data_IF_520852059949
#
_entry.id   IF_520852059949
#
_cell.length_a   1.000
_cell.length_b   1.000
_cell.length_c   1.000
_cell.angle_alpha   90.00
_cell.angle_beta   90.00
_cell.angle_gamma   90.00
#
_symmetry.space_group_name_H-M   'P 1'
#
loop_
_entity.id
_entity.type
_entity.pdbx_description
1 polymer ?
#
# COMPACT_ATOMS: atom_id res chain seq x y z
N UNK A 1 -5.46 -2.61 2.05
CA UNK A 1 -6.88 -3.18 2.56
C UNK A 1 -5.96 -3.82 4.25
N UNK A 2 -6.44 -3.79 5.46
CA UNK A 2 -5.33 -4.55 6.64
C UNK A 2 -5.17 -6.56 6.16
N UNK A 3 -3.66 -6.65 6.14
CA UNK A 3 -3.92 -7.79 6.05
C UNK A 3 -4.55 -9.11 6.50
N UNK A 4 -4.60 -9.04 7.81
CA UNK A 4 -5.36 -9.53 8.46
C UNK A 4 -6.71 -9.97 7.63
N UNK A 5 -7.09 -9.47 7.19
CA UNK A 5 -8.33 -9.87 6.51
C UNK A 5 -8.13 -11.02 5.73
N UNK A 6 -6.85 -11.85 5.67
CA UNK A 6 -6.78 -12.53 4.67
C UNK A 6 -6.13 -13.41 6.07
N UNK A 7 -6.07 -14.07 6.90
CA UNK A 7 -5.75 -14.56 8.02
C UNK A 7 -4.79 -14.11 9.07
N UNK A 8 -4.38 -14.51 10.36
CA UNK A 8 -3.77 -13.78 11.19
C UNK A 8 -1.98 -13.59 10.85
N UNK A 9 -2.00 -14.57 9.76
CA UNK A 9 -0.31 -14.59 9.01
C UNK A 9 -0.44 -12.76 8.54
N UNK A 10 -1.09 -12.13 8.57
CA UNK A 10 -1.61 -10.65 7.91
C UNK A 10 -1.32 -9.79 8.72
N UNK A 11 -1.38 -9.97 9.79
CA UNK A 11 -1.39 -9.16 10.75
C UNK A 11 0.33 -8.25 10.65
N UNK A 12 -0.30 -6.68 10.65
CA UNK A 12 1.75 -6.12 10.63
C UNK A 12 1.54 -5.49 9.27
N UNK A 13 0.98 -6.03 7.75
CA UNK A 13 0.90 -6.49 7.05
C UNK A 13 0.00 -5.69 5.73
N UNK A 14 0.09 -4.77 5.09
CA UNK A 14 -0.87 -4.38 4.21
C UNK A 14 -0.57 -4.62 2.56
N UNK A 15 -2.35 -5.09 2.05
CA UNK A 15 -2.60 -5.56 0.69
C UNK A 15 -2.92 -4.23 -0.14
N UNK A 16 -1.91 -4.29 -1.02
CA UNK A 16 -2.18 -3.03 -2.30
C UNK A 16 -2.40 -3.71 -3.81
N UNK A 17 -3.56 -3.13 -3.68
CA UNK A 17 -3.77 -3.43 -5.87
C UNK A 17 -2.97 -2.58 -6.80
N UNK A 18 -2.76 -3.64 -7.81
CA UNK A 18 -1.62 -2.37 -8.80
C UNK A 18 -2.81 -3.23 -10.18
N UNK A 19 -3.76 -3.44 -10.21
CA UNK A 19 -4.56 -3.68 -11.12
C UNK A 19 -4.88 -2.29 -11.97
N UNK A 20 -4.49 -1.27 -12.44
CA UNK A 20 -4.93 0.04 -12.81
C UNK A 20 -3.84 0.43 -13.98
N UNK A 21 -4.53 1.48 -14.32
CA UNK A 21 -3.22 1.87 -15.32
C UNK A 21 -2.13 2.41 -14.71
N UNK A 22 -1.02 2.57 -15.08
CA UNK A 22 0.42 2.53 -15.21
C UNK A 22 0.38 4.06 -14.44
N UNK A 23 -0.03 5.10 -15.06
CA UNK A 23 0.18 6.70 -14.95
C UNK A 23 -0.60 6.56 -13.37
N UNK A 24 -1.67 6.17 -12.63
CA UNK A 24 -2.20 5.83 -11.92
C UNK A 24 -1.20 5.16 -10.50
N UNK A 25 -0.95 3.94 -10.72
CA UNK A 25 0.20 3.49 -9.80
C UNK A 25 1.11 3.96 -9.35
N UNK A 26 2.45 4.88 -10.49
CA UNK A 26 3.02 5.66 -10.30
C UNK A 26 2.88 6.40 -9.36
N UNK A 27 1.65 7.04 -9.40
CA UNK A 27 1.22 8.31 -8.84
C UNK A 27 1.26 8.26 -7.36
N UNK A 28 0.38 6.75 -7.25
CA UNK A 28 -0.19 6.38 -6.12
C UNK A 28 1.02 5.91 -5.23
N UNK A 29 2.50 5.27 -5.70
CA UNK A 29 3.53 4.59 -5.27
C UNK A 29 4.37 5.76 -4.96
N UNK A 30 4.08 7.09 -5.73
CA UNK A 30 5.25 7.95 -5.11
C UNK A 30 4.79 8.94 -3.79
N UNK A 31 3.05 9.02 -3.61
CA UNK A 31 2.09 9.47 -2.78
C UNK A 31 2.65 8.49 -1.59
N UNK A 32 3.00 7.58 -1.49
CA UNK A 32 2.91 6.07 -0.59
C UNK A 32 4.16 6.86 0.15
N UNK A 33 5.39 6.68 -0.58
CA UNK A 33 6.58 6.75 -0.03
C UNK A 33 6.98 7.96 0.44
N UNK A 34 6.30 9.17 -0.05
CA UNK A 34 6.09 10.71 0.70
C UNK A 34 5.16 10.36 2.05
N UNK A 35 4.59 9.95 2.40
CA UNK A 35 3.52 9.57 3.62
C UNK A 35 4.25 9.25 4.22
N UNK A 36 4.77 8.23 4.60
CA UNK A 36 5.56 7.17 5.25
C UNK A 36 7.14 8.02 5.58
N UNK A 37 7.70 8.72 4.24
CA UNK A 37 8.91 10.16 5.08
C UNK A 37 8.70 10.92 6.25
N UNK A 38 7.27 11.52 5.90
CA UNK A 38 6.81 12.16 6.95
C UNK A 38 6.36 12.06 7.88
N UNK A 39 6.42 10.58 8.35
CA UNK A 39 6.04 10.17 9.60
C UNK A 39 7.01 9.34 10.28
N UNK A 40 8.61 9.47 9.44
CA UNK A 40 9.75 8.89 10.34
C UNK A 40 10.25 10.22 10.94
#
# INVERSE_FOLDING_TARGET
MPGYTYGEEGRGFVRLNAGCPRSKLEKGVAGLINAIRAVR
#
